data_IF_316701551781
#
_entry.id   IF_316701551781
#
_cell.length_a   1.000
_cell.length_b   1.000
_cell.length_c   1.000
_cell.angle_alpha   90.00
_cell.angle_beta   90.00
_cell.angle_gamma   90.00
#
_symmetry.space_group_name_H-M   'P 1'
#
loop_
_entity.id
_entity.type
_entity.pdbx_description
1 polymer ?
#
# COMPACT_ATOMS: atom_id res chain seq x y z
N UNK A 1 -18.68 -8.27 19.37
CA UNK A 1 -17.44 -7.97 18.70
C UNK A 1 -16.70 -7.62 17.56
N UNK A 2 -17.88 -7.81 16.21
CA UNK A 2 -17.56 -7.45 14.76
C UNK A 2 -18.24 -5.95 15.12
N UNK A 3 -18.92 -5.56 15.46
CA UNK A 3 -19.37 -4.36 15.51
C UNK A 3 -18.01 -2.97 16.02
N UNK A 4 -17.32 -3.35 16.75
CA UNK A 4 -16.27 -2.55 17.09
C UNK A 4 -15.06 -3.10 16.25
N UNK A 5 -15.03 -4.03 15.75
CA UNK A 5 -14.02 -3.82 14.24
C UNK A 5 -14.66 -3.33 13.05
N UNK A 6 -15.55 -3.11 13.30
CA UNK A 6 -15.84 -2.12 11.77
C UNK A 6 -15.71 -0.35 12.05
N UNK A 7 -16.05 0.09 13.73
CA UNK A 7 -16.06 1.33 13.93
C UNK A 7 -14.37 1.79 13.81
N UNK A 8 -13.66 0.61 14.01
CA UNK A 8 -11.98 0.96 14.54
C UNK A 8 -11.73 1.13 13.07
N UNK A 9 -12.43 0.17 11.83
CA UNK A 9 -12.02 0.17 10.24
C UNK A 9 -12.44 1.65 9.80
N UNK A 10 -13.38 2.35 10.57
CA UNK A 10 -14.31 3.24 9.84
C UNK A 10 -13.70 4.48 10.35
N UNK A 11 -12.76 4.42 11.84
CA UNK A 11 -12.00 5.59 12.17
C UNK A 11 -10.51 5.53 11.06
N UNK A 12 -9.96 4.33 10.92
CA UNK A 12 -8.86 4.76 10.53
C UNK A 12 -8.72 4.76 9.10
N UNK A 13 -9.70 4.63 8.18
CA UNK A 13 -9.96 5.18 6.79
C UNK A 13 -10.48 6.67 7.04
N UNK A 14 -11.02 7.19 8.21
CA UNK A 14 -11.15 8.61 7.97
C UNK A 14 -9.58 9.49 8.47
N UNK A 15 -8.61 8.89 8.78
CA UNK A 15 -7.41 9.40 8.84
C UNK A 15 -6.52 9.19 8.11
N UNK A 16 -6.58 7.85 7.39
CA UNK A 16 -5.46 7.45 6.24
C UNK A 16 -5.37 8.36 5.30
N UNK A 17 -6.22 8.64 5.07
CA UNK A 17 -6.08 9.53 4.01
C UNK A 17 -4.81 10.77 4.32
N UNK A 18 -5.15 11.36 5.22
CA UNK A 18 -4.55 12.68 5.57
C UNK A 18 -3.17 12.26 6.16
N UNK A 19 -2.70 10.86 6.48
CA UNK A 19 -1.79 10.36 6.89
C UNK A 19 -0.69 10.08 5.82
N UNK A 20 -1.34 9.12 4.63
CA UNK A 20 -0.83 9.48 3.11
C UNK A 20 -0.39 10.58 2.95
N UNK A 21 -1.11 11.17 2.77
CA UNK A 21 -0.67 12.51 2.34
C UNK A 21 0.92 13.45 2.68
N UNK A 22 1.14 12.66 4.25
CA UNK A 22 1.91 13.72 4.63
C UNK A 22 3.35 12.80 4.79
N UNK A 23 3.28 11.57 4.61
CA UNK A 23 4.22 10.54 4.57
C UNK A 23 4.58 9.91 3.15
N UNK A 24 3.90 10.18 2.64
CA UNK A 24 3.88 9.84 1.11
C UNK A 24 5.14 9.81 0.19
N UNK A 25 6.00 10.80 0.43
CA UNK A 25 7.61 10.94 0.00
C UNK A 25 8.45 10.05 0.85
N UNK A 26 8.20 9.94 2.25
CA UNK A 26 8.85 9.36 2.57
C UNK A 26 8.63 7.44 2.14
N UNK A 27 7.31 7.12 2.29
CA UNK A 27 6.96 5.91 1.28
C UNK A 27 7.41 5.37 0.15
N UNK A 28 7.93 6.52 -1.04
CA UNK A 28 8.18 6.77 -2.39
C UNK A 28 9.43 6.18 -1.86
N UNK A 29 10.64 6.88 -1.33
CA UNK A 29 11.61 6.77 -0.75
C UNK A 29 12.19 5.75 -0.24
N UNK A 30 11.64 4.92 0.37
CA UNK A 30 11.64 3.69 0.88
C UNK A 30 11.14 2.36 0.05
N UNK A 31 10.47 2.51 -1.14
CA UNK A 31 9.61 1.79 -2.21
C UNK A 31 10.80 1.47 -3.28
N UNK A 32 11.27 2.78 -3.28
CA UNK A 32 12.62 3.15 -4.31
C UNK A 32 13.84 2.47 -3.66
N UNK A 33 13.95 2.35 -2.38
CA UNK A 33 15.11 1.64 -1.62
C UNK A 33 15.35 0.17 -1.95
N UNK A 34 14.01 -0.21 -1.77
CA UNK A 34 13.66 -1.97 -2.24
C UNK A 34 13.63 -1.97 -3.03
N UNK A 35 13.07 -1.23 -4.16
CA UNK A 35 12.94 -1.89 -5.90
C UNK A 35 14.48 -2.57 -6.28
N UNK A 36 15.60 -2.26 -5.41
CA UNK A 36 16.91 -2.65 -6.21
C UNK A 36 17.07 -4.41 -5.56
N UNK A 37 16.26 -4.15 -4.94
CA UNK A 37 16.38 -5.86 -4.16
C UNK A 37 15.45 -6.58 -4.97
N UNK A 38 14.59 -5.88 -5.64
CA UNK A 38 13.80 -6.49 -6.39
C UNK A 38 13.58 -7.08 -7.70
N UNK A 39 14.89 -6.44 -8.10
CA UNK A 39 15.09 -6.26 -9.90
C UNK A 39 14.41 -7.63 -10.71
N UNK A 40 14.62 -9.13 -9.99
CA UNK A 40 14.56 -9.97 -10.68
C UNK A 40 13.54 -10.24 -10.37
N UNK A 41 12.55 -9.99 -9.51
CA UNK A 41 11.45 -9.86 -9.74
C UNK A 41 10.30 -9.69 -10.87
N UNK A 42 10.07 -10.14 -11.13
CA UNK A 42 8.47 -9.79 -12.29
C UNK A 42 7.44 -10.08 -11.46
N UNK A 43 6.78 -10.21 -10.64
CA UNK A 43 5.80 -9.91 -9.98
C UNK A 43 6.06 -9.63 -8.47
N UNK A 44 5.21 -9.27 -8.17
CA UNK A 44 5.12 -8.35 -6.63
C UNK A 44 3.30 -8.71 -6.19
N UNK A 45 3.60 -9.18 -4.62
CA UNK A 45 2.12 -9.26 -3.92
C UNK A 45 2.38 -8.01 -2.97
N UNK A 46 1.62 -7.27 -2.86
CA UNK A 46 1.20 -6.31 -1.38
C UNK A 46 0.87 -6.45 -0.90
N UNK A 47 0.56 -7.38 0.43
CA UNK A 47 -0.11 -7.51 1.52
C UNK A 47 -0.73 -6.34 2.24
N UNK A 48 -1.74 -5.95 2.39
CA UNK A 48 -2.20 -4.46 3.15
C UNK A 48 -1.52 -3.27 2.37
N UNK A 49 -2.09 -3.35 1.02
CA UNK A 49 -1.44 -2.20 -0.14
C UNK A 49 -2.02 -0.67 0.29
N UNK A 50 -3.54 -0.59 1.10
CA UNK A 50 -3.27 0.48 1.63
C UNK A 50 -3.90 1.47 0.84
N UNK A 51 -3.50 2.31 0.29
CA UNK A 51 -4.60 3.47 -0.66
C UNK A 51 -3.42 3.17 -2.48
N UNK A 52 -2.80 1.49 -2.45
CA UNK A 52 -2.12 1.29 -3.53
C UNK A 52 -0.79 2.15 -3.96
N UNK A 53 -0.16 3.03 -3.23
CA UNK A 53 1.12 3.88 -3.35
C UNK A 53 2.43 3.00 -3.43
N UNK A 54 2.58 1.57 -3.16
CA UNK A 54 3.24 0.36 -3.57
C UNK A 54 2.84 0.14 -5.04
N UNK A 55 1.74 -0.13 -5.82
CA UNK A 55 1.15 -0.65 -6.78
C UNK A 55 1.56 0.29 -7.88
N UNK A 56 1.58 1.79 -7.84
CA UNK A 56 2.09 3.12 -8.42
C UNK A 56 3.49 2.97 -8.73
N UNK A 57 4.17 2.81 -8.05
CA UNK A 57 5.74 2.85 -7.90
C UNK A 57 6.23 1.23 -8.58
N UNK A 58 5.97 0.55 -8.62
CA UNK A 58 6.27 -0.98 -9.16
C UNK A 58 5.59 -1.33 -10.24
N UNK A 59 4.32 -1.03 -10.45
CA UNK A 59 3.40 -1.38 -11.83
C UNK A 59 4.38 -0.69 -13.58
N UNK A 60 5.54 0.39 -13.12
CA UNK A 60 6.33 0.63 -14.54
C UNK A 60 7.34 -0.24 -14.54
N UNK A 61 7.80 -1.25 -13.41
CA UNK A 61 9.25 -1.81 -13.99
C UNK A 61 8.98 -3.60 -13.65
N UNK A 62 7.40 -4.22 -13.16
CA UNK A 62 7.44 -5.15 -12.98
C UNK A 62 6.14 -5.38 -13.82
N UNK A 63 6.15 -7.15 -14.26
CA UNK A 63 5.15 -7.62 -15.25
C UNK A 63 3.89 -7.59 -14.37
N UNK A 64 3.58 -8.03 -13.75
CA UNK A 64 2.58 -8.31 -12.31
C UNK A 64 2.51 -7.55 -10.95
N UNK A 65 1.61 -6.82 -10.54
CA UNK A 65 1.70 -6.12 -9.04
C UNK A 65 0.18 -6.28 -8.96
N UNK A 66 0.08 -6.91 -7.91
CA UNK A 66 -1.05 -7.30 -7.28
C UNK A 66 -0.95 -6.84 -5.66
N UNK A 67 -2.19 -5.90 -4.89
CA UNK A 67 -2.31 -5.50 -3.99
C UNK A 67 -3.70 -6.33 -3.44
N UNK A 68 -3.92 -6.31 -1.80
CA UNK A 68 -4.38 -6.80 -1.45
C UNK A 68 -4.88 -6.37 -0.10
N UNK A 69 -6.01 -6.37 0.50
CA UNK A 69 -6.15 -4.89 1.39
C UNK A 69 -7.55 -5.66 2.05
N UNK A 70 -7.69 -5.74 3.14
CA UNK A 70 -9.12 -5.72 4.11
C UNK A 70 -10.16 -4.73 4.24
N UNK A 71 -9.49 -3.58 4.04
CA UNK A 71 -9.82 -2.56 4.91
C UNK A 71 -10.47 -1.61 3.34
N UNK A 72 -10.82 -2.35 2.25
CA UNK A 72 -11.53 -1.96 0.94
C UNK A 72 -11.04 -0.60 0.78
N UNK A 73 -9.13 -0.99 0.55
CA UNK A 73 -8.53 0.36 -0.01
C UNK A 73 -8.03 -0.28 -1.13
N UNK A 74 -6.82 -0.07 -1.96
CA UNK A 74 -5.96 -0.17 -3.45
C UNK A 74 -7.49 0.69 -4.17
#
# INVERSE_FOLDING_TARGET
>A
MWEKKLDLKDRYNSTAYLYNQRYKDIQRFKFHLIQDYLEEANSILDVGCGTGLSLEEFSERKKLVVGIDFSGGC
#
